data_IF_304328286559
#
_entry.id   IF_304328286559
#
_cell.length_a   1.000
_cell.length_b   1.000
_cell.length_c   1.000
_cell.angle_alpha   90.00
_cell.angle_beta   90.00
_cell.angle_gamma   90.00
#
_symmetry.space_group_name_H-M   'P 1'
#
loop_
_entity.id
_entity.type
_entity.pdbx_description
1 polymer ?
#
# COMPACT_ATOMS: atom_id res chain seq x y z
N UNK A 1 -33.17 -6.81 15.00
CA UNK A 1 -32.18 -6.21 14.07
C UNK A 1 -32.39 -5.03 14.13
N UNK A 2 -31.48 -4.57 14.90
CA UNK A 2 -31.21 -2.55 15.91
C UNK A 2 -30.56 -2.24 14.06
N UNK A 3 -31.91 -1.24 13.58
CA UNK A 3 -31.57 0.55 12.76
C UNK A 3 -30.24 0.48 12.60
N UNK A 4 -29.17 0.33 11.39
CA UNK A 4 -28.29 1.50 11.53
C UNK A 4 -28.56 2.69 11.26
N UNK A 5 -28.18 3.14 12.75
CA UNK A 5 -28.17 4.75 12.01
C UNK A 5 -27.45 5.31 10.75
N UNK A 6 -28.11 6.17 10.10
CA UNK A 6 -27.65 6.58 8.10
C UNK A 6 -26.58 7.38 8.87
N UNK A 7 -25.28 6.89 8.97
CA UNK A 7 -23.97 7.59 8.84
C UNK A 7 -24.15 8.72 8.15
N UNK A 8 -23.91 9.91 8.26
CA UNK A 8 -23.95 10.85 7.13
C UNK A 8 -22.59 10.41 6.38
N UNK A 9 -23.05 10.75 5.18
CA UNK A 9 -21.93 10.28 3.65
C UNK A 9 -20.96 11.60 4.38
N UNK A 10 -19.84 10.85 4.16
CA UNK A 10 -18.38 12.15 3.85
C UNK A 10 -18.49 12.60 2.84
N UNK A 11 -18.41 14.07 2.97
CA UNK A 11 -18.27 14.89 1.91
C UNK A 11 -16.88 14.52 1.15
N UNK A 12 -16.90 13.68 0.22
CA UNK A 12 -15.65 13.26 -0.74
C UNK A 12 -14.97 14.51 -1.57
N UNK A 13 -14.00 15.17 -1.23
CA UNK A 13 -13.45 15.98 -2.58
C UNK A 13 -13.11 15.07 -3.82
N UNK A 14 -12.88 16.06 -4.77
CA UNK A 14 -13.04 15.72 -5.93
C UNK A 14 -12.00 14.54 -6.36
N UNK A 15 -10.88 14.14 -5.90
CA UNK A 15 -10.23 12.96 -5.85
C UNK A 15 -10.02 12.06 -4.58
N UNK A 16 -10.36 10.74 -4.61
CA UNK A 16 -10.26 9.62 -4.08
C UNK A 16 -9.38 8.62 -4.38
N UNK A 17 -8.21 8.81 -2.94
CA UNK A 17 -7.20 7.89 -3.79
C UNK A 17 -6.95 6.55 -2.63
N UNK A 18 -6.73 5.24 -3.16
CA UNK A 18 -6.15 4.15 -1.88
C UNK A 18 -4.60 3.92 -2.80
N UNK A 19 -3.70 4.14 -1.35
CA UNK A 19 -2.24 3.99 -1.42
C UNK A 19 -1.97 2.67 -0.59
N UNK A 20 -1.50 1.69 -1.41
CA UNK A 20 -0.94 0.20 -0.65
C UNK A 20 0.43 0.12 -0.67
N UNK A 21 0.71 -0.12 0.54
CA UNK A 21 2.37 -0.41 0.78
C UNK A 21 2.73 -1.59 0.19
N UNK A 22 4.09 -1.87 0.07
CA UNK A 22 4.70 -3.46 0.03
C UNK A 22 4.55 -4.17 0.75
N UNK A 23 4.44 -5.56 1.38
CA UNK A 23 4.66 -6.69 2.27
C UNK A 23 4.21 -8.07 2.22
N UNK A 24 4.26 -8.56 1.19
CA UNK A 24 4.16 -9.80 0.50
C UNK A 24 2.47 -10.21 1.01
N UNK A 25 2.39 -11.08 2.23
CA UNK A 25 1.13 -11.83 2.75
C UNK A 25 0.43 -11.40 3.20
N UNK A 26 1.31 -9.67 3.97
CA UNK A 26 0.33 -9.14 4.67
C UNK A 26 -0.80 -8.05 3.76
N UNK A 27 -0.84 -8.12 2.49
CA UNK A 27 -1.79 -7.49 1.66
C UNK A 27 -3.23 -8.15 1.73
N UNK A 28 -3.74 -9.25 2.55
CA UNK A 28 -4.53 -9.46 2.70
C UNK A 28 -5.56 -8.67 3.58
N UNK A 29 -4.55 -7.74 4.48
CA UNK A 29 -5.07 -6.76 5.25
C UNK A 29 -5.70 -5.55 4.44
N UNK A 30 -5.15 -5.00 3.35
CA UNK A 30 -5.58 -3.97 2.15
C UNK A 30 -6.80 -4.91 1.48
N UNK A 31 -6.62 -5.55 1.35
CA UNK A 31 -7.88 -6.42 0.66
C UNK A 31 -9.52 -6.39 1.75
N UNK A 32 -9.35 -6.70 2.88
CA UNK A 32 -10.35 -6.16 4.06
C UNK A 32 -10.24 -4.60 4.01
N UNK A 33 -9.72 -3.91 3.98
CA UNK A 33 -9.43 -2.21 4.00
C UNK A 33 -10.51 -1.94 2.68
N UNK A 34 -10.07 -2.33 1.69
CA UNK A 34 -10.92 -2.28 0.00
C UNK A 34 -12.22 -2.38 0.21
N UNK A 35 -12.22 -3.76 0.92
CA UNK A 35 -13.70 -4.01 1.05
C UNK A 35 -14.95 -3.21 2.63
N UNK A 36 -14.32 -2.64 2.99
CA UNK A 36 -14.74 -1.84 4.30
C UNK A 36 -15.23 -0.78 3.61
N UNK A 37 -14.00 0.00 2.94
CA UNK A 37 -14.45 1.21 1.84
C UNK A 37 -14.95 1.23 0.93
N UNK A 38 -15.72 0.04 0.07
CA UNK A 38 -16.98 -0.23 -0.76
C UNK A 38 -18.11 -0.62 -0.06
N UNK A 39 -18.46 -1.02 1.46
CA UNK A 39 -19.27 -1.02 1.94
C UNK A 39 -19.83 0.37 2.42
N UNK A 40 -19.06 0.96 2.51
CA UNK A 40 -19.12 2.55 2.74
C UNK A 40 -19.84 3.20 1.79
N UNK A 41 -19.48 3.03 0.76
CA UNK A 41 -19.97 3.57 -0.48
C UNK A 41 -18.78 4.55 -1.28
N UNK A 42 -17.39 4.09 -0.46
CA UNK A 42 -16.16 5.00 -1.12
C UNK A 42 -15.95 4.63 -2.38
N UNK A 43 -16.25 5.42 -3.71
CA UNK A 43 -15.46 5.34 -4.40
C UNK A 43 -14.23 5.74 -4.62
N UNK A 44 -13.44 5.11 -5.72
CA UNK A 44 -12.32 5.23 -5.27
C UNK A 44 -11.83 5.80 -7.18
N UNK A 45 -11.00 6.82 -7.33
CA UNK A 45 -10.81 7.63 -8.75
C UNK A 45 -9.04 7.13 -8.86
N UNK A 46 -8.17 6.74 -7.75
CA UNK A 46 -6.60 6.64 -8.56
C UNK A 46 -6.29 5.94 -7.19
N UNK A 47 -6.04 3.94 -7.46
CA UNK A 47 -5.08 3.51 -6.64
C UNK A 47 -3.45 2.77 -6.50
N UNK A 48 -2.67 3.20 -6.09
CA UNK A 48 -1.25 3.50 -6.33
C UNK A 48 -0.79 2.29 -4.92
N UNK A 49 0.70 1.36 -5.92
CA UNK A 49 0.57 0.22 -5.01
C UNK A 49 2.31 0.11 -5.32
N UNK A 50 2.80 -0.55 -4.64
CA UNK A 50 4.16 -1.26 -4.40
C UNK A 50 4.08 -2.76 -4.12
N UNK A 51 4.75 -3.55 -4.94
CA UNK A 51 4.69 -5.81 -4.63
C UNK A 51 3.64 -5.67 -4.60
N UNK A 52 2.95 -5.97 -3.25
CA UNK A 52 1.52 -6.78 -3.14
C UNK A 52 0.46 -5.67 -3.33
N UNK A 53 1.09 -4.87 -3.00
CA UNK A 53 -0.07 -4.02 -3.25
C UNK A 53 -0.36 -2.78 -4.43
N UNK A 54 0.40 -3.42 -5.69
CA UNK A 54 0.72 -3.36 -7.12
C UNK A 54 -0.29 -4.19 -7.71
N UNK A 55 -0.20 -5.60 -6.95
CA UNK A 55 -0.91 -6.67 -7.32
C UNK A 55 -2.25 -6.12 -6.26
N UNK A 56 -3.16 -6.00 -5.41
CA UNK A 56 -4.03 -5.49 -5.07
C UNK A 56 -4.77 -4.18 -5.86
N UNK A 57 -3.59 -3.23 -6.22
CA UNK A 57 -3.94 -2.13 -6.86
C UNK A 57 -4.53 -2.55 -8.71
N UNK A 58 -3.63 -3.21 -9.04
CA UNK A 58 -4.07 -4.00 -10.36
C UNK A 58 -5.43 -4.65 -10.46
N UNK A 59 -6.62 -5.92 -9.57
CA UNK A 59 -7.40 -6.31 -9.63
C UNK A 59 -8.43 -5.20 -9.50
N UNK A 60 -7.95 -4.16 -7.89
CA UNK A 60 -9.14 -3.04 -8.05
C UNK A 60 -9.48 -2.31 -9.70
N UNK A 61 -8.48 -1.84 -10.22
CA UNK A 61 -8.65 -0.78 -11.61
C UNK A 61 -9.26 -1.79 -12.29
N UNK A 62 -8.54 -2.99 -12.43
CA UNK A 62 -8.99 -4.13 -13.85
C UNK A 62 -10.47 -4.57 -13.53
N UNK A 63 -11.42 -4.12 -12.19
CA UNK A 63 -12.40 -5.06 -12.39
C UNK A 63 -13.59 -3.82 -12.01
N UNK A 64 -14.99 -4.05 -12.40
CA UNK A 64 -16.01 -3.02 -11.53
C UNK A 64 -16.19 -3.06 -10.61
N UNK A 65 -16.56 -2.71 -9.50
CA UNK A 65 -16.57 -2.24 -8.35
C UNK A 65 -17.39 -3.46 -7.16
N UNK A 66 -18.35 -4.26 -7.98
CA UNK A 66 -18.99 -5.04 -7.24
C UNK A 66 -18.48 -6.25 -7.48
N UNK A 67 -17.58 -6.64 -8.56
CA UNK A 67 -16.61 -7.66 -9.02
C UNK A 67 -14.98 -7.40 -7.78
N UNK A 68 -14.72 -6.63 -7.69
CA UNK A 68 -13.63 -6.47 -7.45
C UNK A 68 -13.00 -7.25 -6.03
N UNK A 69 -13.90 -7.14 -4.98
CA UNK A 69 -14.02 -7.64 -3.78
C UNK A 69 -13.75 -9.25 -4.00
N UNK A 70 -14.73 -9.82 -4.86
CA UNK A 70 -14.92 -11.15 -5.16
C UNK A 70 -13.39 -11.27 -6.05
N UNK A 71 -12.52 -10.85 -7.11
CA UNK A 71 -11.46 -10.86 -7.42
C UNK A 71 -10.78 -11.26 -6.54
N UNK A 72 -10.34 -10.81 -5.54
CA UNK A 72 -8.96 -10.31 -4.50
C UNK A 72 -9.52 -11.12 -3.51
N UNK A 73 -10.84 -11.80 -3.20
CA UNK A 73 -11.32 -13.08 -2.56
C UNK A 73 -10.63 -13.97 -3.17
N UNK A 74 -10.90 -14.22 -4.53
CA UNK A 74 -10.41 -15.37 -5.06
C UNK A 74 -8.50 -15.37 -5.62
N UNK A 75 -8.24 -14.13 -5.31
CA UNK A 75 -6.59 -14.40 -5.50
C UNK A 75 -6.31 -14.31 -4.19
N UNK A 76 -6.53 -14.38 -3.41
CA UNK A 76 -5.85 -13.90 -1.59
C UNK A 76 -6.39 -16.20 -0.89
N UNK A 77 -7.32 -16.65 -1.35
CA UNK A 77 -7.63 -17.56 -1.64
C UNK A 77 -7.11 -18.65 -2.14
N UNK A 78 -6.42 -18.23 -3.74
CA UNK A 78 -5.57 -19.07 -4.70
C UNK A 78 -4.09 -19.20 -3.78
N UNK A 79 -4.02 -18.21 -3.18
CA UNK A 79 -2.27 -17.93 -3.05
C UNK A 79 -2.43 -18.39 -1.61
N UNK A 80 -2.99 -18.74 -0.73
CA UNK A 80 -3.58 -19.47 0.54
C UNK A 80 -3.60 -20.89 0.64
N UNK A 81 -4.13 -21.45 -0.66
CA UNK A 81 -4.28 -22.73 -0.87
C UNK A 81 -3.34 -24.25 -0.93
N UNK A 82 -2.45 -23.69 -1.02
CA UNK A 82 -1.55 -24.69 -0.76
C UNK A 82 -1.38 -24.91 1.10
N UNK A 83 -1.27 -24.54 1.55
CA UNK A 83 -1.28 -24.68 3.64
C UNK A 83 -2.29 -25.32 4.12
N UNK A 84 -2.63 -26.86 4.63
CA UNK A 84 -3.87 -26.89 4.80
C UNK A 84 -4.18 -26.05 6.22
N UNK A 85 -5.65 -25.69 6.27
CA UNK A 85 -6.17 -25.02 7.41
C UNK A 85 -6.06 -25.94 8.85
N UNK A 86 -4.56 -25.20 9.11
CA UNK A 86 -4.36 -26.16 10.58
C UNK A 86 -5.58 -25.39 11.15
N UNK A 87 -6.33 -26.63 12.54
CA UNK A 87 -7.43 -25.83 13.45
C UNK A 87 -6.49 -24.62 14.16
N UNK A 88 -7.64 -23.96 14.43
CA UNK A 88 -7.18 -22.67 14.96
C UNK A 88 -6.36 -23.06 16.16
N UNK A 89 -5.93 -23.20 16.88
CA UNK A 89 -5.60 -23.35 18.10
C UNK A 89 -5.60 -22.47 19.13
N UNK A 90 -6.38 -22.29 20.25
CA UNK A 90 -6.39 -21.24 21.29
C UNK A 90 -5.12 -21.25 22.09
N UNK A 91 -4.05 -21.01 21.71
CA UNK A 91 -2.80 -21.05 22.36
C UNK A 91 -1.93 -20.36 21.51
N UNK A 92 -1.50 -19.19 22.15
CA UNK A 92 -0.21 -18.48 21.28
C UNK A 92 1.02 -19.15 20.54
N UNK A 93 1.69 -19.83 21.50
CA UNK A 93 2.84 -20.69 20.97
C UNK A 93 2.14 -21.54 19.81
N UNK A 94 1.22 -22.54 19.95
CA UNK A 94 0.92 -23.39 18.71
C UNK A 94 0.63 -22.81 17.51
N UNK A 95 0.22 -21.42 17.90
CA UNK A 95 -0.15 -20.47 16.33
C UNK A 95 1.10 -20.07 15.91
N UNK A 96 2.35 -19.90 16.67
CA UNK A 96 3.50 -19.16 16.54
C UNK A 96 4.68 -20.26 15.76
N UNK A 97 4.25 -21.46 16.26
CA UNK A 97 4.95 -22.58 15.67
C UNK A 97 4.29 -22.78 14.09
N UNK A 98 3.37 -22.96 13.98
CA UNK A 98 2.30 -23.14 13.27
C UNK A 98 2.99 -22.39 11.64
N UNK A 99 3.27 -20.99 12.14
CA UNK A 99 3.45 -19.70 11.57
C UNK A 99 4.72 -19.60 11.20
N UNK A 100 5.14 -20.52 11.74
CA UNK A 100 7.02 -20.65 11.27
C UNK A 100 7.08 -21.79 10.77
N UNK A 101 6.24 -23.00 10.27
CA UNK A 101 6.08 -24.19 9.70
C UNK A 101 5.65 -23.69 8.50
N UNK A 102 4.57 -22.92 8.54
CA UNK A 102 3.82 -22.28 7.16
C UNK A 102 4.77 -21.60 6.46
N UNK A 103 5.56 -20.55 6.92
CA UNK A 103 6.18 -19.93 6.20
C UNK A 103 7.68 -20.72 5.64
N UNK A 104 8.08 -21.76 6.59
CA UNK A 104 9.27 -22.34 5.79
C UNK A 104 8.67 -23.79 4.51
N UNK A 105 7.35 -23.73 4.67
CA UNK A 105 6.75 -24.88 3.65
C UNK A 105 6.79 -23.58 2.34
N UNK A 106 6.29 -22.57 2.55
CA UNK A 106 6.57 -21.31 1.31
C UNK A 106 7.53 -21.29 0.62
N UNK A 107 8.75 -21.28 1.81
CA UNK A 107 10.42 -20.96 1.48
C UNK A 107 10.59 -22.22 0.15
N UNK A 108 10.03 -22.96 1.00
CA UNK A 108 10.03 -24.93 0.16
C UNK A 108 9.56 -24.99 -1.15
N UNK A 109 8.47 -24.95 -1.11
CA UNK A 109 7.21 -25.28 -2.18
C UNK A 109 7.00 -24.02 -3.25
N UNK A 110 7.06 -22.98 -2.45
CA UNK A 110 6.84 -21.74 -3.54
C UNK A 110 4.90 -21.22 -2.47
N UNK A 111 4.29 -20.69 -4.02
CA UNK A 111 2.86 -20.12 -3.16
C UNK A 111 2.19 -20.08 -4.66
N UNK A 112 1.27 -21.16 -4.34
CA UNK A 112 0.14 -21.53 -5.97
C UNK A 112 -0.71 -20.03 -5.86
N UNK A 113 0.13 -20.12 -7.71
CA UNK A 113 -0.33 -18.96 -8.49
C UNK A 113 0.55 -17.52 -8.34
N UNK A 114 1.59 -17.72 -7.79
CA UNK A 114 2.20 -16.62 -7.45
C UNK A 114 3.51 -17.31 -7.47
N UNK A 115 4.38 -18.03 -6.92
CA UNK A 115 5.97 -18.44 -7.40
C UNK A 115 5.86 -19.52 -7.10
N UNK A 116 6.72 -19.96 -7.74
CA UNK A 116 7.64 -21.34 -7.82
C UNK A 116 8.70 -21.36 -7.26
N UNK A 117 9.39 -22.21 -7.01
CA UNK A 117 11.40 -22.40 -6.55
C UNK A 117 11.59 -23.18 -8.42
N UNK A 118 12.82 -22.54 -8.20
CA UNK A 118 13.01 -22.36 -9.75
C UNK A 118 13.80 -24.25 -10.06
N UNK A 119 14.19 -25.06 -11.05
CA UNK A 119 14.55 -26.21 -11.33
C UNK A 119 15.10 -25.88 -12.70
N UNK A 120 16.32 -26.16 -12.80
CA UNK A 120 17.37 -26.68 -12.23
C UNK A 120 17.67 -24.98 -10.99
N UNK A 121 18.05 -25.54 -9.44
CA UNK A 121 18.32 -24.23 -9.07
C UNK A 121 19.79 -23.30 -9.74
N UNK A 122 19.34 -21.92 -9.21
CA UNK A 122 19.85 -20.55 -9.90
C UNK A 122 21.99 -20.59 -10.09
N UNK A 123 22.47 -21.96 -9.09
CA UNK A 123 24.00 -21.88 -9.29
C UNK A 123 24.44 -22.99 -10.51
N UNK A 124 22.97 -23.40 -11.31
CA UNK A 124 23.27 -23.93 -12.31
C UNK A 124 22.50 -23.15 -13.77
N UNK A 125 21.90 -22.27 -13.43
CA UNK A 125 21.51 -21.23 -14.66
C UNK A 125 22.53 -20.72 -15.69
N UNK A 126 22.55 -20.48 -16.95
CA UNK A 126 23.40 -19.82 -17.27
C UNK A 126 23.64 -18.10 -16.63
N UNK A 127 24.55 -18.22 -16.77
CA UNK A 127 25.04 -16.17 -16.56
C UNK A 127 24.57 -15.28 -16.96
N UNK A 128 23.47 -14.17 -16.26
CA UNK A 128 23.28 -13.38 -16.79
C UNK A 128 21.83 -13.21 -17.19
N UNK A 129 20.95 -14.50 -16.89
CA UNK A 129 19.79 -14.03 -17.01
C UNK A 129 19.16 -14.15 -15.68
N UNK A 130 17.69 -14.07 -15.62
CA UNK A 130 16.99 -13.85 -14.83
C UNK A 130 16.72 -15.15 -14.04
N UNK A 131 17.02 -16.30 -14.21
CA UNK A 131 17.38 -17.69 -13.65
C UNK A 131 18.82 -17.37 -13.21
N UNK A 132 19.73 -17.03 -13.01
CA UNK A 132 20.95 -17.31 -12.31
C UNK A 132 21.00 -16.19 -11.22
N UNK A 133 19.77 -15.33 -11.16
CA UNK A 133 20.02 -14.42 -10.60
C UNK A 133 18.55 -14.08 -9.26
N UNK A 134 17.90 -15.47 -9.44
CA UNK A 134 16.42 -15.56 -8.84
C UNK A 134 16.52 -17.19 -8.11
N UNK A 135 15.48 -17.02 -6.88
CA UNK A 135 15.60 -18.55 -6.32
C UNK A 135 13.90 -19.21 -6.93
N UNK A 136 13.33 -18.61 -7.57
CA UNK A 136 12.04 -18.29 -7.46
C UNK A 136 11.54 -17.55 -9.14
N UNK A 137 10.73 -18.34 -9.43
CA UNK A 137 10.14 -18.18 -10.84
C UNK A 137 8.46 -17.62 -10.97
N UNK A 138 8.20 -16.44 -11.49
CA UNK A 138 7.07 -15.78 -10.92
C UNK A 138 6.21 -16.01 -11.89
N UNK A 139 5.76 -17.26 -13.46
CA UNK A 139 5.06 -17.32 -14.18
C UNK A 139 4.14 -17.66 -14.13
N UNK A 140 3.32 -18.10 -12.77
CA UNK A 140 2.37 -18.60 -12.22
C UNK A 140 1.94 -17.18 -12.15
N UNK A 141 2.21 -16.14 -11.26
CA UNK A 141 1.74 -14.78 -11.55
C UNK A 141 0.91 -13.93 -12.36
N UNK A 142 1.41 -14.53 -13.75
CA UNK A 142 1.33 -13.74 -14.83
C UNK A 142 -0.01 -14.25 -15.25
N UNK A 143 -0.11 -15.77 -15.23
CA UNK A 143 -1.35 -16.42 -15.64
C UNK A 143 -2.37 -16.37 -14.30
N UNK A 144 -2.40 -15.69 -13.52
CA UNK A 144 -3.01 -15.45 -11.97
C UNK A 144 -3.81 -13.93 -12.68
N UNK A 145 -2.63 -12.95 -13.01
CA UNK A 145 -3.38 -11.64 -13.02
C UNK A 145 -3.47 -11.43 -14.40
N UNK A 146 -4.04 -12.06 -15.44
CA UNK A 146 -4.35 -12.41 -16.61
C UNK A 146 -6.11 -12.63 -16.58
N UNK A 147 -5.90 -13.72 -15.55
CA UNK A 147 -7.14 -14.34 -15.08
C UNK A 147 -7.84 -13.62 -14.67
N UNK A 148 -7.46 -12.01 -13.79
CA UNK A 148 -8.34 -12.03 -12.43
C UNK A 148 -8.40 -10.37 -12.84
N UNK A 149 -7.53 -9.95 -14.12
CA UNK A 149 -7.21 -8.67 -14.34
C UNK A 149 -7.54 -8.48 -15.74
N UNK A 150 -8.58 -7.68 -15.86
CA UNK A 150 -8.86 -7.44 -17.36
C UNK A 150 -8.05 -5.43 -17.71
N UNK A 151 -6.99 -5.79 -18.79
CA UNK A 151 -5.81 -4.83 -18.70
C UNK A 151 -6.41 -3.83 -19.56
N UNK A 152 -7.31 -4.18 -20.06
CA UNK A 152 -8.42 -2.86 -21.02
C UNK A 152 -9.20 -1.84 -19.96
N UNK A 153 -9.58 -2.38 -19.19
CA UNK A 153 -10.19 -1.79 -17.82
C UNK A 153 -9.21 -0.91 -16.84
N UNK A 154 -7.83 -1.38 -17.20
CA UNK A 154 -7.02 -0.91 -16.38
C UNK A 154 -6.59 0.50 -17.11
N UNK A 155 -6.43 0.19 -18.48
CA UNK A 155 -5.84 1.30 -19.25
C UNK A 155 -6.52 2.21 -19.44
N UNK A 156 -7.91 1.84 -19.96
CA UNK A 156 -9.08 3.12 -20.70
C UNK A 156 -10.17 3.37 -19.33
N UNK A 157 -10.11 2.97 -17.90
CA UNK A 157 -11.26 2.81 -17.06
C UNK A 157 -11.24 3.66 -16.10
N UNK A 158 -11.76 4.21 -15.46
CA UNK A 158 -11.99 5.15 -14.52
C UNK A 158 -11.49 5.15 -13.30
N UNK A 159 -10.48 4.23 -13.15
CA UNK A 159 -9.53 4.06 -12.31
C UNK A 159 -8.22 4.46 -12.64
N UNK A 160 -7.53 5.45 -12.10
CA UNK A 160 -6.02 5.79 -12.06
C UNK A 160 -5.22 4.41 -11.41
N UNK A 161 -4.17 3.34 -12.30
CA UNK A 161 -3.62 3.10 -12.12
C UNK A 161 -2.02 3.31 -11.86
N UNK A 162 -1.23 2.89 -10.76
CA UNK A 162 -0.06 3.69 -10.69
C UNK A 162 1.17 2.91 -9.75
N UNK A 163 2.23 2.16 -10.08
CA UNK A 163 2.87 0.93 -9.81
C UNK A 163 4.32 1.88 -9.90
N UNK A 164 5.34 1.42 -8.82
CA UNK A 164 6.08 1.97 -9.05
C UNK A 164 7.53 0.37 -8.74
N UNK A 165 8.20 0.53 -9.31
CA UNK A 165 9.61 -0.24 -9.20
C UNK A 165 10.80 0.36 -9.28
N UNK A 166 12.03 0.01 -9.62
CA UNK A 166 13.21 0.38 -9.47
C UNK A 166 14.25 0.24 -10.49
N UNK A 167 14.53 0.74 -11.30
CA UNK A 167 15.87 0.57 -12.26
C UNK A 167 17.22 -0.10 -11.92
N UNK A 168 17.34 -1.48 -12.73
CA UNK A 168 18.42 -2.58 -12.06
C UNK A 168 19.84 -1.70 -12.21
N UNK A 169 20.00 -0.89 -13.14
CA UNK A 169 20.88 -0.78 -13.22
C UNK A 169 21.68 0.56 -13.09
N UNK A 170 20.57 1.55 -12.75
CA UNK A 170 20.28 2.76 -12.49
C UNK A 170 20.71 3.46 -10.94
N UNK A 171 19.55 2.07 -10.25
CA UNK A 171 19.02 2.65 -9.03
C UNK A 171 17.91 3.53 -9.08
N UNK A 172 17.55 4.07 -9.89
CA UNK A 172 16.40 5.26 -9.84
C UNK A 172 15.28 4.29 -9.72
N UNK A 173 14.48 4.91 -9.29
CA UNK A 173 12.83 4.84 -8.78
C UNK A 173 11.72 5.20 -9.86
N UNK A 174 11.08 4.68 -10.55
CA UNK A 174 10.13 4.36 -11.65
C UNK A 174 8.81 4.17 -11.69
N UNK A 175 7.32 5.07 -11.62
CA UNK A 175 6.37 4.61 -11.83
C UNK A 175 5.63 4.58 -13.04
N UNK A 176 5.48 3.60 -13.14
CA UNK A 176 4.81 3.53 -14.30
C UNK A 176 2.97 3.62 -14.46
N UNK A 177 2.46 4.46 -14.60
CA UNK A 177 1.34 5.31 -14.46
C UNK A 177 0.53 5.01 -15.17
N UNK A 178 -1.24 4.39 -15.53
CA UNK A 178 -2.01 4.46 -16.86
C UNK A 178 -2.84 6.02 -17.33
N UNK A 179 -2.44 7.18 -16.99
CA UNK A 179 -2.12 8.69 -17.60
C UNK A 179 -1.04 8.57 -19.00
N UNK A 180 0.10 8.44 -18.79
CA UNK A 180 1.17 8.23 -19.57
C UNK A 180 1.64 6.73 -19.95
N UNK A 181 1.61 5.39 -19.40
CA UNK A 181 1.84 4.44 -19.74
C UNK A 181 0.82 3.21 -20.68
N UNK A 182 0.95 2.70 -20.71
CA UNK A 182 0.12 1.03 -21.14
C UNK A 182 0.76 0.06 -19.87
N UNK A 183 -0.05 -0.10 -18.83
CA UNK A 183 0.19 -1.57 -18.19
C UNK A 183 -0.24 -2.76 -18.20
N UNK A 184 0.35 -3.60 -18.32
CA UNK A 184 0.07 -4.97 -17.85
C UNK A 184 1.02 -5.94 -16.75
N UNK A 185 0.51 -6.87 -17.04
CA UNK A 185 1.19 -8.14 -15.59
C UNK A 185 2.58 -7.83 -15.61
N UNK A 186 3.37 -7.60 -16.38
CA UNK A 186 4.94 -7.23 -16.07
C UNK A 186 5.12 -6.28 -15.46
N UNK A 187 4.56 -4.99 -15.22
CA UNK A 187 4.47 -3.60 -14.19
C UNK A 187 3.85 -4.13 -13.03
N UNK A 188 3.16 -4.97 -12.83
CA UNK A 188 3.34 -5.85 -11.56
C UNK A 188 4.03 -6.65 -11.05
N UNK A 189 4.56 -7.43 -11.96
CA UNK A 189 5.63 -8.12 -11.73
C UNK A 189 6.94 -7.87 -11.17
N UNK A 190 6.83 -6.51 -12.03
CA UNK A 190 8.46 -5.65 -12.18
C UNK A 190 8.24 -4.91 -10.59
N UNK A 191 7.26 -4.63 -9.99
CA UNK A 191 6.64 -3.87 -8.44
C UNK A 191 7.00 -4.70 -7.64
N UNK A 192 6.72 -6.09 -8.05
CA UNK A 192 7.25 -7.06 -6.62
C UNK A 192 8.25 -7.85 -6.97
N UNK A 193 9.48 -7.39 -7.99
CA UNK A 193 10.39 -8.22 -8.43
C UNK A 193 11.05 -7.96 -7.51
N UNK A 194 11.15 -8.71 -5.54
CA UNK A 194 12.34 -8.48 -4.49
C UNK A 194 13.40 -9.59 -4.33
N UNK A 195 15.00 -9.31 -4.95
CA UNK A 195 16.05 -9.92 -5.09
C UNK A 195 16.24 -10.48 -3.51
N UNK A 196 16.90 -11.70 -3.49
CA UNK A 196 17.02 -12.61 -4.96
C UNK A 196 16.00 -13.45 -4.75
N UNK A 197 15.33 -13.34 -3.89
CA UNK A 197 13.62 -13.99 -4.41
C UNK A 197 13.33 -14.34 -5.62
N UNK A 198 12.84 -12.88 -6.58
CA UNK A 198 12.60 -13.44 -7.53
C UNK A 198 13.07 -12.66 -8.47
N UNK A 199 12.69 -13.04 -10.01
CA UNK A 199 13.57 -12.15 -10.78
C UNK A 199 13.42 -10.79 -11.17
N UNK A 200 14.61 -10.34 -11.69
CA UNK A 200 13.81 -8.75 -12.03
C UNK A 200 13.13 -9.02 -13.90
N UNK A 201 11.92 -8.31 -14.10
CA UNK A 201 11.11 -8.22 -15.28
C UNK A 201 11.82 -7.15 -15.90
N UNK A 202 11.91 -7.34 -17.27
CA UNK A 202 12.38 -6.10 -18.43
C UNK A 202 11.11 -5.36 -18.79
N UNK A 203 11.30 -4.57 -18.95
CA UNK A 203 10.40 -3.39 -19.74
C UNK A 203 11.15 -2.60 -20.80
N UNK A 204 10.61 -2.32 -21.92
CA UNK A 204 10.90 -1.57 -23.27
C UNK A 204 12.72 -1.49 -22.79
N UNK A 205 13.38 -2.36 -22.76
CA UNK A 205 14.92 -2.57 -22.62
C UNK A 205 15.66 -2.28 -21.34
N UNK A 206 14.79 -1.98 -19.98
CA UNK A 206 15.57 -1.91 -19.05
C UNK A 206 15.25 -3.13 -17.92
N UNK A 207 15.87 -3.41 -17.23
CA UNK A 207 15.45 -4.47 -15.81
C UNK A 207 14.92 -3.76 -14.64
N UNK A 208 13.81 -4.18 -14.53
CA UNK A 208 13.52 -3.36 -13.10
C UNK A 208 13.45 -4.98 -11.53
N UNK A 209 13.58 -4.02 -10.50
CA UNK A 209 13.38 -5.03 -9.06
C UNK A 209 12.33 -4.38 -8.70
N UNK A 210 11.73 -4.99 -7.31
CA UNK A 210 10.59 -4.20 -6.43
C UNK A 210 11.07 -2.68 -5.99
N UNK A 211 9.95 -2.06 -6.28
CA UNK A 211 9.93 -0.68 -5.50
C UNK A 211 10.28 -0.43 -4.34
N UNK A 212 9.87 -1.41 -3.40
CA UNK A 212 10.11 -1.96 -2.09
C UNK A 212 11.63 -1.55 -1.70
N UNK A 213 12.31 -1.28 -2.57
CA UNK A 213 14.29 -1.53 -2.04
C UNK A 213 14.38 0.19 -1.80
N UNK A 214 13.63 0.95 -2.34
CA UNK A 214 13.61 2.39 -2.23
C UNK A 214 12.46 2.93 -1.52
N UNK A 215 11.12 2.78 -2.18
CA UNK A 215 10.38 3.44 -1.55
C UNK A 215 8.80 2.45 -1.50
N UNK A 216 8.49 2.29 -0.20
CA UNK A 216 7.61 1.23 -0.17
C UNK A 216 6.07 1.60 -0.37
N UNK A 217 6.29 2.61 -0.28
CA UNK A 217 4.58 3.67 -0.31
C UNK A 217 4.19 4.87 -1.12
N UNK A 218 3.56 5.05 -2.16
CA UNK A 218 3.70 5.72 -3.28
C UNK A 218 2.81 6.62 -3.27
N UNK A 219 2.79 7.32 -1.93
CA UNK A 219 2.25 8.47 -1.23
C UNK A 219 2.55 9.72 -2.18
N UNK A 220 4.50 9.57 -1.94
CA UNK A 220 4.85 11.16 -2.72
C UNK A 220 4.30 11.27 -4.13
N UNK A 221 4.73 10.51 -4.95
CA UNK A 221 4.22 10.19 -6.31
C UNK A 221 2.63 10.83 -6.53
N UNK A 222 2.05 10.19 -5.57
CA UNK A 222 0.05 10.80 -5.83
C UNK A 222 0.20 12.35 -5.23
N UNK A 223 0.65 12.74 -4.20
CA UNK A 223 0.62 14.13 -4.00
C UNK A 223 1.52 15.30 -4.82
N UNK A 224 2.32 14.61 -5.52
CA UNK A 224 3.01 15.80 -6.81
C UNK A 224 2.38 15.66 -7.65
N UNK A 225 1.77 14.83 -8.01
CA UNK A 225 1.23 14.48 -9.67
C UNK A 225 -0.17 14.83 -9.69
N UNK A 226 -1.02 14.65 -8.14
CA UNK A 226 -2.02 15.16 -8.26
C UNK A 226 -2.68 16.82 -8.00
N UNK A 227 -3.86 17.40 -9.16
CA UNK A 227 -3.83 18.82 -8.98
C UNK A 227 -4.93 19.20 -8.89
N UNK A 228 -6.11 17.88 -7.93
CA UNK A 228 -7.54 18.42 -7.42
C UNK A 228 -7.12 18.55 -5.56
N UNK A 229 -8.12 18.63 -4.83
CA UNK A 229 -8.43 18.26 -3.21
C UNK A 229 -8.60 16.77 -3.21
N UNK A 230 -7.63 16.20 -2.24
CA UNK A 230 -7.69 14.56 -2.03
C UNK A 230 -7.80 14.02 -0.85
N UNK A 231 -8.48 12.74 -0.79
CA UNK A 231 -8.95 12.45 -0.03
C UNK A 231 -7.97 10.62 0.30
N UNK A 232 -6.63 10.83 0.96
CA UNK A 232 -6.08 9.98 0.53
C UNK A 232 -5.98 8.42 1.71
N UNK A 233 -6.39 7.25 1.30
CA UNK A 233 -6.32 6.50 2.31
C UNK A 233 -5.39 5.54 2.16
N UNK A 234 -3.76 5.88 3.33
CA UNK A 234 -2.68 5.06 2.96
C UNK A 234 -2.86 4.22 3.41
N UNK A 235 -2.52 2.73 3.47
CA UNK A 235 -2.39 1.53 3.65
C UNK A 235 -1.05 0.78 4.34
N UNK A 236 -0.18 1.37 5.65
CA UNK A 236 0.69 0.87 5.42
C UNK A 236 0.50 -0.79 7.12
N UNK A 237 1.51 -1.68 5.81
CA UNK A 237 1.63 -2.55 6.54
C UNK A 237 2.65 -3.22 7.54
N UNK A 238 3.67 -2.46 7.53
CA UNK A 238 4.65 -2.31 9.08
C UNK A 238 4.16 -0.96 9.82
N UNK A 239 4.31 -1.36 11.09
CA UNK A 239 3.83 -0.52 12.10
C UNK A 239 5.43 0.38 12.28
N UNK A 240 5.12 1.74 12.66
CA UNK A 240 6.36 2.21 12.95
C UNK A 240 6.70 2.50 14.63
N UNK A 241 5.62 2.00 15.44
CA UNK A 241 5.74 1.80 16.72
C UNK A 241 5.79 0.52 17.06
N UNK A 242 6.42 0.24 18.06
CA UNK A 242 6.66 -1.50 18.44
C UNK A 242 7.09 -1.72 20.01
N UNK A 243 7.25 -2.72 20.67
CA UNK A 243 7.78 -2.79 21.89
C UNK A 243 8.99 -3.20 21.76
N UNK A 244 10.74 -3.26 23.01
CA UNK A 244 11.86 -3.47 22.87
C UNK A 244 11.85 -5.00 22.42
N UNK A 245 12.44 -5.44 21.46
CA UNK A 245 12.55 -6.76 21.66
C UNK A 245 13.10 -7.61 22.63
N UNK A 246 12.87 -8.91 22.32
CA UNK A 246 12.98 -9.92 23.71
C UNK A 246 14.18 -11.23 23.22
N UNK A 247 13.93 -11.27 22.04
CA UNK A 247 14.53 -12.09 21.48
C UNK A 247 15.30 -12.03 19.94
N UNK A 248 15.99 -12.45 19.24
CA UNK A 248 15.84 -12.67 17.66
C UNK A 248 15.15 -12.23 16.93
N UNK A 249 14.33 -13.15 16.79
CA UNK A 249 13.38 -12.77 15.86
C UNK A 249 12.12 -12.15 16.21
N UNK A 250 12.17 -11.88 17.19
CA UNK A 250 11.29 -10.18 17.43
C UNK A 250 12.62 -9.30 16.90
N UNK A 251 13.70 -8.85 17.30
CA UNK A 251 14.67 -8.13 16.60
C UNK A 251 14.47 -8.02 14.96
N UNK A 252 14.23 -8.87 14.21
CA UNK A 252 14.47 -9.02 12.74
C UNK A 252 13.04 -8.87 12.72
N UNK A 253 12.15 -9.33 13.18
CA UNK A 253 10.39 -8.20 12.86
C UNK A 253 10.82 -6.90 13.00
N UNK A 254 11.28 -6.37 14.32
CA UNK A 254 11.20 -4.89 14.61
C UNK A 254 12.38 -3.89 13.60
N UNK A 255 13.33 -4.63 13.26
CA UNK A 255 14.40 -4.21 11.57
C UNK A 255 13.35 -4.07 10.78
N UNK A 256 12.56 -4.81 10.32
CA UNK A 256 11.50 -4.66 9.33
C UNK A 256 10.67 -3.70 9.40
N UNK A 257 10.67 -3.69 10.52
CA UNK A 257 9.06 -2.83 11.29
C UNK A 257 9.58 -1.25 10.50
N UNK A 258 10.86 -1.24 11.46
CA UNK A 258 11.24 0.00 11.21
C UNK A 258 11.94 0.51 9.80
N UNK A 259 12.67 -0.32 8.90
CA UNK A 259 12.79 -0.30 8.25
C UNK A 259 12.16 -0.37 7.03
N UNK A 260 10.83 -0.75 6.74
CA UNK A 260 9.61 -0.19 6.07
C UNK A 260 8.78 0.82 6.17
N UNK A 261 8.33 1.33 7.59
CA UNK A 261 8.09 2.12 8.04
C UNK A 261 8.42 3.69 8.37
N UNK A 262 9.63 3.36 8.31
CA UNK A 262 10.57 5.05 8.71
C UNK A 262 10.73 5.93 7.49
N UNK A 263 10.80 4.86 6.57
CA UNK A 263 10.58 6.18 4.94
C UNK A 263 9.16 6.56 4.73
N UNK A 264 7.92 5.72 4.88
CA UNK A 264 6.96 6.40 4.78
C UNK A 264 6.19 7.15 5.73
N UNK A 265 6.85 7.20 7.28
CA UNK A 265 6.69 7.82 7.63
C UNK A 265 7.05 9.34 7.65
N UNK A 266 8.61 9.31 7.72
CA UNK A 266 9.50 10.43 7.01
C UNK A 266 8.65 11.24 5.94
N UNK A 267 8.29 10.28 5.05
CA UNK A 267 7.94 11.03 3.72
C UNK A 267 6.29 11.93 4.04
N UNK A 268 5.45 10.88 4.53
CA UNK A 268 4.16 11.86 5.04
C UNK A 268 3.83 12.63 6.16
N UNK A 269 5.19 12.71 6.80
CA UNK A 269 5.30 14.12 8.01
C UNK A 269 5.86 15.17 7.04
N UNK A 270 6.69 14.75 6.47
CA UNK A 270 7.27 16.27 5.51
C UNK A 270 6.50 16.57 4.74
N UNK A 271 5.59 15.55 4.27
CA UNK A 271 4.47 16.01 3.27
C UNK A 271 3.26 16.73 3.84
N UNK A 272 2.77 16.76 4.80
CA UNK A 272 2.09 17.75 5.86
C UNK A 272 2.72 18.73 6.61
N UNK A 273 4.21 18.36 7.01
CA UNK A 273 4.73 19.75 6.86
C UNK A 273 4.94 20.98 5.89
N UNK A 274 5.29 20.65 4.81
CA UNK A 274 5.36 21.14 3.83
C UNK A 274 3.72 21.82 3.49
N UNK A 275 2.92 21.22 3.76
CA UNK A 275 2.04 22.06 3.29
C UNK A 275 1.42 22.68 4.62
N UNK A 276 1.07 22.58 5.68
CA UNK A 276 1.20 23.89 6.82
C UNK A 276 2.05 24.97 6.64
N UNK A 277 3.61 25.13 6.40
CA UNK A 277 4.13 25.99 5.95
C UNK A 277 3.64 26.79 4.19
N UNK A 278 3.27 26.03 3.79
CA UNK A 278 2.39 26.66 2.71
C UNK A 278 1.52 27.52 2.89
N UNK A 279 -0.06 26.45 3.66
CA UNK A 279 -0.97 27.57 4.27
C UNK A 279 -0.27 29.45 4.77
N UNK A 280 1.11 28.65 6.05
CA UNK A 280 1.29 29.82 6.67
C UNK A 280 1.61 30.80 5.22
N UNK A 281 2.50 30.60 4.85
CA UNK A 281 2.63 31.35 3.51
C UNK A 281 1.66 32.32 2.81
N UNK A 282 0.56 31.53 2.33
CA UNK A 282 -0.62 31.92 1.62
C UNK A 282 -0.77 32.95 2.28
N UNK A 283 -1.92 32.62 3.99
CA UNK A 283 -2.12 33.64 4.87
C UNK A 283 -1.05 35.27 4.95
N UNK A 284 -0.19 34.99 4.86
CA UNK A 284 0.81 35.81 5.07
C UNK A 284 1.06 36.91 3.39
N UNK A 285 0.52 36.38 2.35
CA UNK A 285 0.22 37.07 0.99
C UNK A 285 -0.79 37.44 0.83
N UNK A 286 -1.63 36.67 1.38
CA UNK A 286 -3.84 37.43 1.57
C UNK A 286 -3.28 38.87 2.31
N UNK A 287 -2.17 39.38 3.14
CA UNK A 287 -2.34 40.86 4.24
C UNK A 287 -1.01 41.25 3.27
N UNK A 288 -0.35 40.70 2.09
CA UNK A 288 0.34 41.79 1.91
C UNK A 288 -0.75 42.96 0.71
N UNK A 289 -0.17 44.27 0.90
CA UNK A 289 -0.69 45.67 0.21
C UNK A 289 -0.78 45.02 -1.41
N UNK A 290 -2.33 45.22 -1.81
CA UNK A 290 -2.61 45.27 -3.33
C UNK A 290 -0.92 45.81 -4.39
N UNK A 291 -0.16 47.07 -3.68
CA UNK A 291 0.69 47.39 -4.66
C UNK A 291 2.14 46.37 -4.87
N UNK A 292 1.93 45.17 -3.87
CA UNK A 292 2.89 44.04 -3.95
C UNK A 292 2.75 43.00 -4.82
N UNK A 293 1.46 43.35 -5.08
CA UNK A 293 0.58 41.37 -5.68
C UNK A 293 1.08 41.19 -7.26
N UNK A 294 1.79 42.58 -8.13
CA UNK A 294 2.63 42.23 -9.28
C UNK A 294 3.78 41.76 -8.98
N UNK A 295 4.31 42.03 -8.02
CA UNK A 295 5.74 41.55 -8.00
C UNK A 295 6.17 40.30 -8.57
N UNK A 296 7.21 40.30 -9.58
CA UNK A 296 7.28 38.54 -10.19
C UNK A 296 7.73 37.61 -8.68
N UNK A 297 8.45 37.83 -7.82
CA UNK A 297 8.95 37.07 -6.25
C UNK A 297 7.51 37.04 -5.98
N UNK A 298 6.43 37.38 -5.77
CA UNK A 298 4.94 37.65 -5.02
C UNK A 298 4.45 36.28 -5.98
N UNK A 299 4.24 36.81 -7.52
CA UNK A 299 3.72 35.52 -7.87
C UNK A 299 4.64 34.18 -7.94
N UNK A 300 5.65 34.27 -8.20
CA UNK A 300 6.24 33.04 -8.04
C UNK A 300 5.86 32.17 -6.83
N UNK A 301 5.81 33.27 -5.48
CA UNK A 301 5.54 32.28 -4.30
C UNK A 301 4.29 32.17 -4.16
N UNK A 302 3.11 32.67 -5.00
CA UNK A 302 1.68 32.10 -4.80
C UNK A 302 1.74 31.00 -5.88
N UNK A 303 1.96 30.66 -6.71
CA UNK A 303 2.66 29.62 -7.93
C UNK A 303 2.92 28.81 -6.41
N UNK A 304 3.59 28.49 -5.77
CA UNK A 304 4.47 27.66 -5.33
C UNK A 304 3.28 27.28 -3.89
N UNK A 305 3.39 28.18 -3.41
CA UNK A 305 1.58 27.68 -2.50
C UNK A 305 0.92 27.08 -2.49
N UNK A 306 0.16 27.36 -3.96
CA UNK A 306 -1.10 26.98 -4.20
C UNK A 306 -1.19 25.27 -4.20
N UNK A 307 -1.36 24.88 -3.28
CA UNK A 307 -1.64 23.76 -3.19
C UNK A 307 -3.19 23.19 -2.75
N UNK A 308 -3.52 22.00 -3.50
CA UNK A 308 -4.74 21.37 -3.46
C UNK A 308 -4.64 20.99 -1.63
N UNK A 309 -5.97 20.93 -1.08
CA UNK A 309 -6.26 20.23 0.13
C UNK A 309 -5.94 19.14 0.13
N UNK A 310 -5.24 18.26 0.99
CA UNK A 310 -4.99 16.99 1.12
C UNK A 310 -5.40 16.08 2.52
N UNK A 311 -5.94 15.92 2.66
CA UNK A 311 -6.65 14.37 3.61
C UNK A 311 -6.15 13.25 3.55
N UNK A 312 -5.31 12.96 5.04
CA UNK A 312 -4.63 11.78 4.58
C UNK A 312 -5.23 10.92 5.76
N UNK A 313 -5.62 9.56 5.70
CA UNK A 313 -5.97 8.64 6.64
C UNK A 313 -5.00 7.32 6.52
N UNK A 314 -4.62 7.28 7.29
CA UNK A 314 -3.56 6.37 7.55
C UNK A 314 -4.14 4.91 8.41
N UNK A 315 -4.31 3.70 7.32
CA UNK A 315 -4.80 2.52 8.17
C UNK A 315 -3.28 1.57 8.54
N UNK A 316 -3.00 1.30 9.62
CA UNK A 316 -1.75 1.16 9.49
C UNK A 316 -2.19 -0.52 10.28
N UNK A 317 -1.48 -1.41 9.81
CA UNK A 317 -1.76 -3.02 10.14
C UNK A 317 -1.07 -2.99 11.38
N UNK A 318 -2.06 -3.55 12.81
CA UNK A 318 -1.34 -3.89 13.73
C UNK A 318 -1.19 -5.33 14.33
N UNK A 319 0.43 -5.70 13.82
CA UNK A 319 0.16 -7.55 13.87
C UNK A 319 -0.49 -8.06 15.27
N UNK A 320 -0.81 -9.30 15.36
CA UNK A 320 -1.12 -9.86 16.68
C UNK A 320 0.02 -10.28 17.30
N UNK A 321 0.44 -10.97 18.35
CA UNK A 321 1.58 -11.14 18.99
C UNK A 321 1.91 -12.65 18.67
N UNK A 322 1.02 -13.48 17.97
CA UNK A 322 1.53 -14.41 17.34
C UNK A 322 2.16 -14.39 16.19
N UNK A 323 1.88 -13.45 15.16
CA UNK A 323 2.23 -13.18 14.02
C UNK A 323 3.97 -12.67 14.15
N UNK A 324 5.01 -13.73 13.45
CA UNK A 324 6.66 -13.30 13.77
C UNK A 324 7.18 -12.94 12.92
N UNK A 325 8.38 -12.61 12.44
CA UNK A 325 9.12 -12.14 11.51
C UNK A 325 8.96 -12.66 10.18
N UNK A 326 8.33 -13.40 10.17
CA UNK A 326 8.08 -14.46 8.90
C UNK A 326 6.26 -13.70 8.18
N UNK A 327 5.79 -13.20 8.86
CA UNK A 327 4.67 -12.88 8.54
C UNK A 327 4.42 -12.21 7.26
N UNK A 328 5.42 -12.03 6.38
CA UNK A 328 5.08 -11.23 5.15
C UNK A 328 5.64 -12.22 3.84
N UNK A 329 5.76 -13.47 4.69
CA UNK A 329 6.32 -14.92 3.73
C UNK A 329 5.21 -16.26 4.36
N UNK A 330 4.20 -15.86 4.89
CA UNK A 330 3.68 -16.49 5.61
C UNK A 330 1.80 -16.56 5.14
N UNK A 331 1.80 -17.17 4.15
CA UNK A 331 0.51 -17.17 3.35
C UNK A 331 -0.48 -18.19 3.59
N UNK A 332 -0.70 -18.65 4.91
CA UNK A 332 -1.87 -19.51 5.21
C UNK A 332 -2.88 -18.90 5.59
N UNK A 333 -4.19 -19.88 5.08
CA UNK A 333 -5.75 -19.63 5.06
C UNK A 333 -6.17 -18.38 6.55
N UNK A 334 -5.51 -19.36 7.30
CA UNK A 334 -6.17 -18.51 8.99
C UNK A 334 -5.40 -17.07 9.02
N UNK A 335 -4.14 -16.71 8.38
CA UNK A 335 -3.72 -15.53 8.72
C UNK A 335 -4.13 -14.53 7.80
N UNK A 336 -4.27 -15.42 6.73
CA UNK A 336 -4.78 -14.59 5.56
C UNK A 336 -6.37 -13.84 5.85
N UNK A 337 -7.34 -14.79 6.52
CA UNK A 337 -8.51 -14.37 7.47
C UNK A 337 -8.21 -13.35 8.20
N UNK A 338 -7.14 -13.66 9.21
CA UNK A 338 -7.35 -12.46 10.02
C UNK A 338 -6.95 -11.04 9.71
N UNK A 339 -5.89 -11.05 9.04
CA UNK A 339 -5.12 -9.96 8.13
C UNK A 339 -6.62 -9.37 7.56
N UNK A 340 -6.88 -10.14 6.68
CA UNK A 340 -8.36 -9.29 5.96
C UNK A 340 -9.57 -8.83 6.69
N UNK A 341 -9.62 -9.42 8.09
CA UNK A 341 -10.24 -9.26 9.33
C UNK A 341 -9.82 -7.48 9.65
N UNK A 342 -8.70 -7.43 10.01
CA UNK A 342 -8.03 -6.60 10.86
C UNK A 342 -8.00 -5.02 9.80
N UNK A 343 -8.51 -5.89 8.35
CA UNK A 343 -8.25 -4.52 7.65
C UNK A 343 -9.39 -3.32 7.99
N UNK A 344 -10.52 -4.93 7.45
CA UNK A 344 -12.10 -3.95 7.75
C UNK A 344 -12.34 -3.36 9.05
N UNK A 345 -12.01 -4.05 10.14
CA UNK A 345 -11.97 -3.12 11.67
C UNK A 345 -11.21 -1.93 11.33
N UNK A 346 -9.90 -1.89 10.71
CA UNK A 346 -9.36 -0.29 10.69
C UNK A 346 -9.83 0.60 10.43
N UNK A 347 -10.62 0.21 8.99
CA UNK A 347 -11.67 0.83 8.43
C UNK A 347 -12.80 1.79 9.35
N UNK A 348 -13.67 0.60 10.12
CA UNK A 348 -14.33 0.75 10.80
C UNK A 348 -14.17 1.32 12.13
N UNK A 349 -12.82 1.47 12.43
CA UNK A 349 -12.33 2.59 13.72
C UNK A 349 -12.33 4.06 13.14
N UNK A 350 -11.88 3.83 12.17
CA UNK A 350 -11.55 5.42 11.50
C UNK A 350 -12.73 5.58 11.33
N UNK A 351 -13.94 5.55 10.79
CA UNK A 351 -15.13 5.84 10.75
C UNK A 351 -15.97 6.13 11.83
N UNK A 352 -15.97 5.68 12.83
CA UNK A 352 -16.24 6.18 14.67
C UNK A 352 -16.14 7.43 14.32
N UNK A 353 -14.98 7.82 13.94
CA UNK A 353 -15.09 9.81 14.89
C UNK A 353 -14.66 10.38 13.06
N UNK A 354 -15.46 10.05 12.02
CA UNK A 354 -15.87 10.31 10.71
C UNK A 354 -15.36 12.34 10.58
N UNK A 355 -16.60 12.35 11.51
CA UNK A 355 -16.39 13.46 11.79
C UNK A 355 -15.75 14.80 11.61
N UNK A 356 -14.55 14.53 12.26
CA UNK A 356 -13.52 15.15 12.47
C UNK A 356 -13.25 14.94 10.77
N UNK A 357 -12.72 14.25 10.04
CA UNK A 357 -12.80 14.36 8.70
C UNK A 357 -13.37 14.92 8.23
N UNK A 358 -14.81 14.66 8.37
CA UNK A 358 -15.78 15.61 6.98
C UNK A 358 -15.59 16.69 7.27
N UNK A 359 -15.30 17.67 8.88
CA UNK A 359 -15.05 18.79 9.19
C UNK A 359 -13.96 19.21 8.22
N UNK A 360 -12.93 18.42 8.33
CA UNK A 360 -11.45 18.91 7.87
C UNK A 360 -11.68 19.04 5.80
N UNK A 361 -12.84 17.96 5.92
CA UNK A 361 -12.61 18.59 4.09
C UNK A 361 -13.99 19.39 3.52
N UNK A 362 -14.47 19.59 4.34
CA UNK A 362 -15.73 20.59 4.28
C UNK A 362 -14.83 21.95 4.09
N UNK A 363 -13.77 21.90 5.38
CA UNK A 363 -13.40 23.38 5.64
C UNK A 363 -11.66 23.12 4.28
N UNK A 364 -12.08 22.61 3.35
CA UNK A 364 -11.12 22.85 2.74
C UNK A 364 -9.43 22.21 3.25
N UNK A 365 -9.48 21.90 4.56
CA UNK A 365 -8.48 21.99 5.32
C UNK A 365 -7.28 20.79 4.87
N UNK A 366 -5.99 20.38 4.90
CA UNK A 366 -5.10 19.61 4.78
C UNK A 366 -4.59 18.90 6.29
N UNK A 367 -5.38 17.90 6.60
CA UNK A 367 -4.98 17.21 8.03
C UNK A 367 -4.42 15.53 7.47
N UNK A 368 -3.90 15.26 8.63
CA UNK A 368 -3.52 13.45 8.88
C UNK A 368 -4.15 13.15 10.27
N UNK A 369 -4.53 12.20 10.13
CA UNK A 369 -5.30 11.61 11.27
C UNK A 369 -4.80 9.81 10.86
N UNK A 370 -4.58 9.01 12.36
CA UNK A 370 -4.34 7.91 12.18
C UNK A 370 -5.29 7.30 13.10
N UNK A 371 -5.75 5.79 13.24
CA UNK A 371 -6.18 5.21 14.16
C UNK A 371 -5.33 4.91 15.04
N UNK A 372 -5.94 5.64 16.87
CA UNK A 372 -5.18 5.55 17.85
C UNK A 372 -6.38 4.93 18.75
N UNK A 373 -6.34 3.96 19.57
CA UNK A 373 -6.85 3.31 20.66
C UNK A 373 -8.64 3.19 20.05
N UNK A 374 -8.60 2.58 18.98
CA UNK A 374 -9.56 2.48 17.87
C UNK A 374 -10.46 3.42 18.13
N UNK A 375 -9.48 4.70 17.52
CA UNK A 375 -10.40 5.99 16.89
C UNK A 375 -9.98 7.05 16.31
N UNK A 376 -10.16 7.65 15.41
CA UNK A 376 -9.50 8.38 14.64
C UNK A 376 -9.00 9.31 15.36
N UNK A 377 -7.64 10.18 15.08
CA UNK A 377 -7.12 11.18 15.94
C UNK A 377 -6.47 11.72 14.80
N UNK A 378 -6.92 13.42 14.88
CA UNK A 378 -5.59 14.16 13.70
C UNK A 378 -4.38 13.80 14.43
N UNK A 379 -3.27 13.02 13.81
CA UNK A 379 -1.85 12.96 14.50
C UNK A 379 -0.97 13.85 14.77
N UNK A 380 -0.95 13.95 15.78
CA UNK A 380 -0.12 14.70 16.50
C UNK A 380 1.69 15.10 15.65
N UNK A 381 1.91 16.35 16.32
CA UNK A 381 3.14 16.64 15.53
C UNK A 381 4.26 15.97 15.74
N UNK A 382 5.14 15.63 15.24
CA UNK A 382 6.32 15.02 15.75
C UNK A 382 7.19 15.99 16.94
N UNK A 383 7.69 15.69 18.38
CA UNK A 383 8.28 16.47 18.83
C UNK A 383 9.23 16.85 18.08
N UNK A 384 10.04 18.18 17.64
CA UNK A 384 11.20 18.73 17.09
C UNK A 384 11.88 18.99 18.38
N UNK A 385 12.73 17.81 19.30
CA UNK A 385 13.61 18.08 19.91
C UNK A 385 15.12 18.15 19.38
#
# INVERSE_FOLDING_TARGET
MPRRAARAALPLPDLVVLVLQGGGALGAFQAGVYEALIDLGIELDWVAGISIGAVNAAIIAGNERDQAVGKMREFWEGVSSALPSLPVVDNDWAREWTHMAAAGQVAAFGVPGFFIPRFPPPAFAERQTPEAVSFYDTAPLVATLDRLVNWDRVNNGKVRLSVGAVAVETGNFRYFDTQCDTIDARHILASGALPPGLPPVEIDGNWYWDGGLVSNTPLEHVVETANKDMLVFQVDLFPARGDRPHDMEEAWSREKDIRYSSRTRRISDGLMRRRKEHRLIDRMLEKLPAEYADLPEVKAVRKMVDCKALNLVQLIHQPPAWQTGARDFEFSRSTMEVNWALGRDAVEAAMKDGHLLADSIAEGRSDSFAVQSNALRPKAEPDVS
#
